data_IF_412483661014
#
_entry.id   IF_412483661014
#
_cell.length_a   1.000
_cell.length_b   1.000
_cell.length_c   1.000
_cell.angle_alpha   90.00
_cell.angle_beta   90.00
_cell.angle_gamma   90.00
#
_symmetry.space_group_name_H-M   'P 1'
#
loop_
_entity.id
_entity.type
_entity.pdbx_description
1 polymer ?
#
# COMPACT_ATOMS: atom_id res chain seq x y z
N UNK A 1 1.96 13.67 -25.10
CA UNK A 1 2.04 11.79 -24.50
C UNK A 1 3.28 11.24 -24.63
N UNK A 2 3.91 11.38 -23.12
CA UNK A 2 4.68 10.28 -23.09
C UNK A 2 4.30 9.44 -22.57
N UNK A 3 4.33 8.17 -23.65
CA UNK A 3 3.77 6.48 -22.48
C UNK A 3 4.66 6.48 -22.00
N UNK A 4 4.54 6.53 -21.04
CA UNK A 4 5.52 5.66 -20.04
C UNK A 4 5.87 4.25 -20.78
N UNK A 5 7.26 4.33 -20.47
CA UNK A 5 8.19 3.04 -20.80
C UNK A 5 8.78 2.70 -19.22
N UNK A 6 7.74 2.85 -18.10
CA UNK A 6 7.63 2.13 -16.92
C UNK A 6 6.53 1.27 -16.85
N UNK A 7 5.53 1.00 -17.15
CA UNK A 7 4.12 0.04 -16.85
C UNK A 7 4.26 -0.66 -17.95
N UNK A 8 3.41 -1.93 -17.35
CA UNK A 8 3.17 -2.94 -18.06
C UNK A 8 2.10 -2.74 -18.60
N UNK A 9 2.03 -3.05 -20.20
CA UNK A 9 1.20 -2.86 -21.13
C UNK A 9 -0.18 -3.60 -20.77
N UNK A 10 -1.77 -2.83 -21.01
CA UNK A 10 -3.19 -3.61 -21.06
C UNK A 10 -2.24 -5.16 -21.71
N UNK A 11 -3.40 -6.29 -21.53
CA UNK A 11 -2.86 -7.75 -21.71
C UNK A 11 -1.86 -8.24 -21.48
N UNK A 12 -1.14 -7.94 -21.20
CA UNK A 12 -0.09 -8.36 -20.51
C UNK A 12 -0.26 -9.57 -19.14
N UNK A 13 0.02 -10.34 -19.57
CA UNK A 13 -0.19 -11.62 -18.21
C UNK A 13 1.23 -11.91 -17.20
N UNK A 14 0.69 -11.69 -16.34
CA UNK A 14 1.66 -12.29 -15.19
C UNK A 14 1.35 -13.74 -14.73
N UNK A 15 2.35 -14.45 -14.17
CA UNK A 15 1.92 -16.08 -13.92
C UNK A 15 2.68 -15.81 -12.21
N UNK A 16 1.65 -16.23 -11.90
CA UNK A 16 1.47 -16.23 -9.86
C UNK A 16 1.17 -17.30 -10.30
N UNK A 17 1.70 -18.07 -8.59
CA UNK A 17 1.76 -19.73 -8.32
C UNK A 17 0.63 -20.19 -8.37
N UNK A 18 -0.50 -19.68 -8.08
CA UNK A 18 -1.96 -20.58 -7.75
C UNK A 18 -2.51 -19.97 -9.09
N UNK A 19 -2.62 -18.57 -9.70
CA UNK A 19 -3.03 -18.31 -11.06
C UNK A 19 -2.58 -17.28 -11.91
N UNK A 20 -2.53 -17.02 -13.09
CA UNK A 20 -2.19 -16.10 -14.36
C UNK A 20 -2.94 -14.93 -13.86
N UNK A 21 -2.45 -14.06 -14.20
CA UNK A 21 -3.07 -12.44 -14.12
C UNK A 21 -3.19 -11.79 -15.21
N UNK A 22 -4.40 -11.20 -15.96
CA UNK A 22 -4.19 -10.16 -17.43
C UNK A 22 -4.38 -8.76 -16.60
N UNK A 23 -3.19 -8.03 -17.16
CA UNK A 23 -3.36 -6.31 -16.56
C UNK A 23 -4.46 -5.93 -17.42
N UNK A 24 -4.84 -5.21 -16.78
CA UNK A 24 -6.33 -3.81 -17.96
C UNK A 24 -5.70 -2.72 -17.54
N UNK A 25 -5.20 -2.49 -16.77
CA UNK A 25 -4.85 -1.08 -16.77
C UNK A 25 -4.14 -0.56 -15.49
N UNK A 26 -3.19 0.31 -14.67
CA UNK A 26 -2.50 1.06 -14.32
C UNK A 26 -3.83 2.14 -12.76
N UNK A 27 -3.90 0.92 -11.97
CA UNK A 27 -4.59 1.81 -10.77
C UNK A 27 -3.55 3.12 -9.89
N UNK A 28 -2.31 2.88 -10.04
CA UNK A 28 -1.80 4.65 -9.49
C UNK A 28 -0.50 3.68 -9.09
N UNK A 29 0.72 5.20 -8.84
CA UNK A 29 1.82 5.16 -9.38
C UNK A 29 2.23 5.54 -7.32
N UNK A 30 2.54 4.66 -6.38
CA UNK A 30 3.33 5.08 -5.39
C UNK A 30 5.21 5.10 -5.84
N UNK A 31 5.91 5.55 -4.54
CA UNK A 31 6.83 5.71 -4.16
C UNK A 31 7.95 4.40 -4.38
N UNK A 32 7.51 2.86 -4.46
CA UNK A 32 7.93 1.70 -4.00
C UNK A 32 7.37 1.02 -5.12
N UNK A 33 6.74 1.54 -5.62
CA UNK A 33 5.87 0.41 -6.81
C UNK A 33 4.99 1.16 -7.86
N UNK A 34 4.23 0.17 -8.52
CA UNK A 34 3.06 0.93 -9.62
C UNK A 34 2.13 -0.22 -8.94
N UNK A 35 1.03 -0.08 -8.82
CA UNK A 35 -0.38 -0.96 -8.96
C UNK A 35 -1.13 -1.28 -10.35
N UNK A 36 -1.63 -2.24 -10.33
CA UNK A 36 -2.22 -2.70 -11.52
C UNK A 36 -3.73 -3.03 -11.50
N UNK A 37 -4.82 -2.39 -12.19
CA UNK A 37 -5.98 -3.82 -11.74
C UNK A 37 -5.73 -4.60 -12.97
N UNK A 38 -5.93 -5.97 -12.35
CA UNK A 38 -6.05 -6.98 -13.28
C UNK A 38 -7.43 -7.91 -12.99
N UNK A 39 -7.22 -9.34 -14.08
CA UNK A 39 -8.09 -9.74 -14.02
C UNK A 39 -7.95 -11.44 -13.70
N UNK A 40 -8.01 -12.09 -13.10
CA UNK A 40 -7.78 -14.05 -12.89
C UNK A 40 -7.61 -14.36 -14.27
N UNK A 41 -6.83 -15.12 -14.88
CA UNK A 41 -7.08 -15.91 -16.03
C UNK A 41 -6.45 -17.60 -15.39
N UNK A 42 -7.93 -18.60 -15.38
CA UNK A 42 -7.98 -19.90 -15.71
C UNK A 42 -7.69 -20.40 -16.92
N UNK A 43 -6.57 -20.99 -16.70
CA UNK A 43 -5.44 -22.11 -17.31
C UNK A 43 -6.44 -23.24 -17.50
N UNK A 44 -7.27 -23.59 -19.09
CA UNK A 44 -8.03 -24.46 -19.47
C UNK A 44 -7.15 -25.05 -20.19
N UNK A 45 -7.38 -26.67 -20.82
CA UNK A 45 -7.38 -27.05 -21.95
C UNK A 45 -7.03 -26.71 -23.61
N UNK A 46 -8.10 -25.75 -23.20
CA UNK A 46 -8.25 -25.10 -24.64
C UNK A 46 -7.79 -23.62 -24.55
N UNK A 47 -7.18 -23.39 -23.77
CA UNK A 47 -6.33 -21.61 -23.76
C UNK A 47 -6.57 -21.20 -22.45
N UNK A 48 -6.59 -19.78 -22.18
CA UNK A 48 -6.55 -19.34 -20.84
C UNK A 48 -8.11 -18.58 -20.82
N UNK A 49 -8.58 -18.55 -20.11
CA UNK A 49 -10.35 -18.20 -19.86
C UNK A 49 -10.12 -16.96 -18.86
N UNK A 50 -10.42 -15.94 -19.91
CA UNK A 50 -10.63 -14.58 -18.35
C UNK A 50 -11.64 -14.89 -17.29
N UNK A 51 -11.45 -14.72 -15.97
CA UNK A 51 -12.31 -14.53 -15.47
C UNK A 51 -13.34 -13.18 -15.05
N UNK A 52 -13.86 -13.01 -14.38
CA UNK A 52 -14.50 -11.72 -14.06
C UNK A 52 -14.57 -11.47 -12.90
N UNK A 53 -13.21 -12.32 -12.21
CA UNK A 53 -12.43 -11.48 -10.64
C UNK A 53 -11.62 -10.81 -11.04
N UNK A 54 -11.89 -9.20 -10.65
CA UNK A 54 -10.59 -8.48 -10.57
C UNK A 54 -9.48 -8.72 -9.63
N UNK A 55 -8.78 -8.25 -9.29
CA UNK A 55 -7.40 -8.57 -8.52
C UNK A 55 -6.66 -6.80 -8.68
N UNK A 56 -5.92 -6.47 -7.43
CA UNK A 56 -5.05 -5.43 -7.36
C UNK A 56 -4.09 -6.07 -7.26
N UNK A 57 -2.91 -5.54 -8.23
CA UNK A 57 -1.40 -5.99 -8.18
C UNK A 57 -0.01 -5.25 -7.64
N UNK A 58 0.64 -5.16 -6.75
CA UNK A 58 1.29 -4.21 -6.79
C UNK A 58 2.63 -4.86 -7.71
N UNK A 59 3.43 -4.26 -8.08
CA UNK A 59 4.89 -4.23 -8.58
C UNK A 59 5.76 -3.50 -7.61
N UNK A 60 7.09 -4.04 -7.47
CA UNK A 60 8.11 -3.51 -6.77
C UNK A 60 8.73 -2.60 -7.77
N UNK A 61 8.73 -1.06 -8.13
CA UNK A 61 9.24 -0.66 -9.15
C UNK A 61 9.60 0.87 -8.44
N UNK A 62 10.90 1.29 -8.59
CA UNK A 62 11.27 2.64 -7.87
C UNK A 62 11.87 3.39 -8.94
N UNK A 63 10.74 4.30 -9.10
CA UNK A 63 10.47 5.18 -10.20
C UNK A 63 11.71 6.04 -10.70
N UNK A 64 12.91 6.42 -9.96
CA UNK A 64 13.87 6.64 -10.35
C UNK A 64 15.32 6.19 -10.46
N UNK A 65 15.08 4.68 -10.23
CA UNK A 65 16.28 3.81 -10.42
C UNK A 65 15.89 2.59 -11.08
N UNK A 66 14.55 2.19 -10.90
CA UNK A 66 13.98 1.09 -11.75
C UNK A 66 13.96 1.42 -13.02
N UNK A 67 14.63 0.83 -14.56
CA UNK A 67 14.33 1.00 -15.85
C UNK A 67 13.50 -0.53 -16.59
N UNK A 68 12.73 -0.25 -17.04
CA UNK A 68 11.85 -1.47 -17.91
C UNK A 68 12.75 -1.85 -19.54
N UNK A 69 13.03 -2.16 -19.74
CA UNK A 69 13.25 -3.62 -21.48
C UNK A 69 11.82 -3.36 -22.10
N UNK A 70 12.25 -3.44 -23.53
CA UNK A 70 10.98 -3.32 -24.04
C UNK A 70 10.51 -4.51 -24.24
N UNK A 71 11.09 -5.97 -23.81
CA UNK A 71 10.60 -7.12 -22.71
C UNK A 71 9.44 -7.28 -22.37
N UNK A 72 9.84 -5.78 -21.25
CA UNK A 72 8.75 -5.71 -20.06
C UNK A 72 9.67 -6.37 -18.78
N UNK A 73 10.60 -6.72 -19.03
CA UNK A 73 11.47 -6.76 -17.76
C UNK A 73 12.15 -5.77 -16.96
N UNK A 74 12.11 -5.68 -15.44
CA UNK A 74 13.44 -4.73 -15.23
C UNK A 74 14.66 -5.15 -15.52
N UNK A 75 15.78 -4.09 -15.45
CA UNK A 75 16.91 -4.19 -15.53
C UNK A 75 16.93 -4.80 -14.09
N UNK A 76 18.25 -6.11 -14.49
CA UNK A 76 18.32 -6.56 -12.82
C UNK A 76 19.41 -5.85 -11.83
N UNK A 77 18.75 -5.33 -10.90
CA UNK A 77 19.79 -4.70 -9.87
C UNK A 77 20.91 -5.12 -9.12
N UNK A 78 21.72 -4.18 -9.31
CA UNK A 78 23.40 -5.03 -8.59
C UNK A 78 22.83 -5.42 -7.14
N UNK A 79 23.96 -6.54 -6.93
CA UNK A 79 23.50 -7.10 -5.85
C UNK A 79 24.36 -6.03 -4.67
N UNK A 80 23.44 -5.36 -3.23
CA UNK A 80 23.60 -4.58 -2.80
C UNK A 80 23.50 -2.99 -3.22
N UNK A 81 22.98 -2.85 -4.37
CA UNK A 81 22.17 -1.85 -4.52
C UNK A 81 20.79 -1.23 -3.46
N UNK A 82 20.68 -0.14 -3.96
CA UNK A 82 19.40 0.68 -3.29
C UNK A 82 18.40 -0.43 -3.58
N UNK A 83 18.01 -0.44 -5.15
CA UNK A 83 16.99 -1.06 -5.59
C UNK A 83 16.83 -3.10 -5.08
N UNK A 84 18.12 -3.71 -5.04
CA UNK A 84 17.87 -4.95 -4.04
C UNK A 84 17.80 -4.95 -3.14
N UNK A 85 17.64 -4.13 -1.98
CA UNK A 85 17.69 -3.74 -0.77
C UNK A 85 16.30 -3.57 -0.91
N UNK A 86 15.73 -2.81 -1.31
CA UNK A 86 14.30 -2.30 -1.19
C UNK A 86 13.30 -3.72 -2.17
N UNK A 87 13.95 -4.40 -2.80
CA UNK A 87 12.97 -5.00 -3.38
C UNK A 87 12.89 -6.19 -2.30
N UNK A 88 13.73 -6.62 -1.70
CA UNK A 88 13.75 -7.64 -0.67
C UNK A 88 13.05 -7.64 0.65
N UNK A 89 12.63 -6.02 1.23
CA UNK A 89 11.81 -5.57 1.81
C UNK A 89 10.54 -5.66 1.45
N UNK A 90 10.32 -5.26 0.19
CA UNK A 90 8.84 -5.40 -0.58
C UNK A 90 8.42 -6.95 -0.23
N UNK A 91 9.25 -7.83 -0.72
CA UNK A 91 9.01 -8.74 -0.68
C UNK A 91 8.74 -9.44 0.68
N UNK A 92 9.05 -9.30 1.81
CA UNK A 92 8.98 -9.41 3.04
C UNK A 92 7.53 -8.95 3.80
N UNK A 93 7.78 -7.57 3.18
CA UNK A 93 6.74 -6.75 3.43
C UNK A 93 5.31 -7.62 3.15
N UNK A 94 5.20 -7.67 1.80
CA UNK A 94 3.78 -8.93 1.65
C UNK A 94 3.53 -10.45 2.10
N UNK A 95 4.54 -10.71 2.52
CA UNK A 95 4.40 -12.01 3.41
C UNK A 95 4.10 -11.65 4.85
N UNK A 96 4.46 -10.62 5.30
CA UNK A 96 4.20 -10.04 6.65
C UNK A 96 2.17 -9.71 6.58
N UNK A 97 2.04 -9.09 5.10
CA UNK A 97 0.78 -8.82 5.05
C UNK A 97 -0.14 -9.66 4.92
N UNK A 98 -0.06 -10.92 4.21
CA UNK A 98 -0.18 -11.98 3.51
C UNK A 98 -1.14 -12.73 5.35
N UNK A 99 -0.61 -12.50 6.12
CA UNK A 99 -0.25 -13.36 7.34
C UNK A 99 -1.85 -12.30 8.20
N UNK A 100 -2.29 -11.22 7.59
CA UNK A 100 -2.80 -10.36 8.49
C UNK A 100 -4.55 -10.72 7.76
N UNK A 101 -5.51 -10.52 8.90
CA UNK A 101 -7.22 -11.52 8.56
C UNK A 101 -7.86 -10.57 9.36
N UNK A 102 -8.17 -9.46 8.77
CA UNK A 102 -9.14 -8.22 9.32
C UNK A 102 -10.42 -7.74 8.31
N UNK A 103 -11.37 -7.25 8.24
CA UNK A 103 -12.05 -6.96 7.60
C UNK A 103 -12.10 -5.51 7.22
N UNK A 104 -11.25 -4.99 7.50
CA UNK A 104 -11.14 -3.45 7.47
C UNK A 104 -9.65 -3.39 6.71
N UNK A 105 -8.72 -4.47 6.52
CA UNK A 105 -7.76 -4.62 5.78
C UNK A 105 -7.45 -5.00 4.53
N UNK A 106 -7.02 -4.93 3.58
CA UNK A 106 -7.16 -5.39 2.26
C UNK A 106 -6.59 -7.39 2.43
N UNK A 107 -6.95 -7.98 1.72
CA UNK A 107 -6.08 -9.36 2.05
C UNK A 107 -5.78 -9.50 0.98
N UNK A 108 -4.23 -9.61 1.37
CA UNK A 108 -3.08 -10.01 0.40
C UNK A 108 -3.15 -11.77 -0.15
N UNK A 109 -3.39 -12.09 -1.87
CA UNK A 109 -3.91 -13.44 -1.74
C UNK A 109 -2.44 -14.47 -2.40
N UNK A 110 -1.33 -13.70 -2.79
CA UNK A 110 -0.53 -14.38 -2.98
C UNK A 110 0.73 -13.58 -3.37
N UNK A 111 2.11 -13.57 -3.37
CA UNK A 111 2.85 -12.88 -3.84
C UNK A 111 4.20 -13.93 -4.49
N UNK A 112 4.41 -13.41 -6.16
CA UNK A 112 5.50 -13.95 -6.94
C UNK A 112 6.63 -13.13 -7.55
N UNK A 113 7.62 -13.74 -8.16
CA UNK A 113 8.74 -13.14 -8.75
C UNK A 113 8.45 -13.36 -10.28
N UNK A 114 8.81 -12.23 -11.08
CA UNK A 114 8.20 -12.78 -12.61
C UNK A 114 9.15 -11.26 -13.00
N UNK A 115 9.99 -10.83 -14.29
CA UNK A 115 10.29 -9.62 -14.91
C UNK A 115 11.26 -9.04 -14.28
N UNK A 116 12.11 -10.12 -13.33
CA UNK A 116 13.09 -9.94 -12.56
C UNK A 116 12.87 -8.57 -11.38
N UNK A 117 11.58 -8.62 -10.95
CA UNK A 117 10.34 -7.83 -9.54
C UNK A 117 10.17 -8.79 -9.16
N UNK A 118 9.61 -7.86 -8.27
CA UNK A 118 8.38 -8.70 -7.19
C UNK A 118 7.23 -8.17 -6.96
N UNK A 119 6.28 -9.02 -7.12
CA UNK A 119 4.72 -8.39 -7.43
C UNK A 119 4.11 -9.24 -5.68
N UNK A 120 2.98 -8.60 -5.15
CA UNK A 120 1.90 -9.12 -4.59
C UNK A 120 0.40 -8.95 -5.27
N UNK A 121 -0.49 -9.78 -5.14
CA UNK A 121 -2.06 -9.83 -5.19
C UNK A 121 -2.77 -9.38 -4.57
N UNK A 122 -3.62 -8.57 -4.70
CA UNK A 122 -4.37 -8.63 -3.22
C UNK A 122 -5.75 -8.14 -4.16
N UNK A 123 -7.07 -8.48 -3.22
CA UNK A 123 -8.02 -8.08 -3.16
C UNK A 123 -8.65 -6.75 -3.80
N UNK A 124 -9.16 -6.63 -5.03
CA UNK A 124 -9.67 -5.74 -6.01
C UNK A 124 -10.41 -4.75 -4.73
N UNK A 125 -10.53 -3.82 -4.18
CA UNK A 125 -11.80 -2.66 -3.83
C UNK A 125 -12.20 -2.22 -5.09
N UNK A 126 -13.94 -2.00 -4.88
CA UNK A 126 -14.23 -1.82 -6.08
C UNK A 126 -15.06 -0.20 -5.32
N UNK A 127 -14.73 0.91 -5.32
CA UNK A 127 -14.92 1.72 -4.57
C UNK A 127 -14.08 3.08 -5.02
N UNK A 128 -14.06 3.64 -4.29
CA UNK A 128 -12.90 5.49 -4.25
C UNK A 128 -11.77 5.24 -2.98
N UNK A 129 -10.77 6.12 -3.22
CA UNK A 129 -10.33 6.37 -1.61
C UNK A 129 -10.94 7.93 -0.99
N UNK A 130 -10.86 7.01 0.32
CA UNK A 130 -11.40 8.18 1.52
C UNK A 130 -11.00 9.42 1.30
N UNK A 131 -9.83 9.99 0.74
CA UNK A 131 -9.38 11.33 0.00
C UNK A 131 -10.31 11.99 -1.16
N UNK A 132 -10.29 11.04 -2.29
CA UNK A 132 -11.37 11.09 -3.50
C UNK A 132 -12.71 11.43 -2.93
N UNK A 133 -13.14 11.08 -1.85
CA UNK A 133 -14.34 11.46 -1.05
C UNK A 133 -14.99 12.00 -0.19
N UNK A 134 -13.66 12.96 0.52
CA UNK A 134 -13.83 13.86 1.11
C UNK A 134 -13.95 14.68 0.57
N UNK A 135 -12.68 14.83 -1.06
CA UNK A 135 -12.46 16.17 -1.68
C UNK A 135 -14.14 16.22 -2.09
N UNK A 136 -14.61 15.17 -2.66
CA UNK A 136 -15.79 15.47 -3.32
C UNK A 136 -16.97 16.29 -2.50
N UNK A 137 -16.77 15.98 -0.93
CA UNK A 137 -18.20 16.32 0.48
C UNK A 137 -17.32 17.47 0.55
N UNK A 138 -16.56 18.02 0.31
CA UNK A 138 -15.95 19.57 1.44
C UNK A 138 -15.21 19.22 2.21
N UNK A 139 -16.07 17.48 3.32
CA UNK A 139 -16.08 17.52 4.89
C UNK A 139 -16.90 16.48 4.87
N UNK A 140 -16.74 15.83 5.88
CA UNK A 140 -17.77 15.08 6.43
C UNK A 140 -18.56 15.50 7.09
N UNK A 141 -19.68 14.99 7.47
CA UNK A 141 -20.52 15.09 8.95
C UNK A 141 -19.47 14.11 9.79
N UNK A 142 -19.58 14.62 11.30
CA UNK A 142 -18.80 14.36 12.51
C UNK A 142 -19.11 12.81 12.75
N UNK A 143 -20.79 12.39 12.39
CA UNK A 143 -21.41 11.34 13.11
C UNK A 143 -20.36 10.43 12.04
N UNK A 144 -20.49 10.50 10.44
CA UNK A 144 -19.64 9.55 9.85
C UNK A 144 -18.48 9.19 10.34
N UNK A 145 -17.46 10.99 10.35
CA UNK A 145 -16.35 11.17 10.55
C UNK A 145 -15.72 9.85 11.80
N UNK A 146 -16.52 9.66 12.62
CA UNK A 146 -16.63 9.62 13.51
C UNK A 146 -16.79 7.36 13.80
N UNK A 147 -17.80 7.63 13.34
CA UNK A 147 -17.39 5.89 12.66
C UNK A 147 -16.34 5.34 11.50
N UNK A 148 -16.20 6.05 11.12
CA UNK A 148 -14.89 5.65 10.09
C UNK A 148 -13.49 5.26 10.93
N UNK A 149 -13.41 6.50 11.91
CA UNK A 149 -12.32 6.33 12.86
C UNK A 149 -12.63 5.43 13.91
N UNK A 150 -13.83 4.63 13.88
CA UNK A 150 -13.73 3.72 14.98
C UNK A 150 -13.17 2.34 14.04
N UNK A 151 -13.82 2.30 12.77
CA UNK A 151 -13.62 1.28 11.91
C UNK A 151 -11.95 1.34 11.67
N UNK A 152 -11.33 2.14 11.18
CA UNK A 152 -9.79 2.36 11.25
C UNK A 152 -9.37 2.01 12.52
N UNK A 153 -9.37 2.52 13.39
CA UNK A 153 -9.32 2.12 14.75
C UNK A 153 -8.95 0.97 15.45
N UNK A 154 -10.35 -0.10 15.01
CA UNK A 154 -10.05 -1.57 15.11
C UNK A 154 -8.81 -2.11 13.83
N UNK A 155 -9.20 -2.02 12.65
CA UNK A 155 -7.83 -2.29 11.79
C UNK A 155 -6.57 -1.74 12.69
N UNK A 156 -6.19 -0.63 12.94
CA UNK A 156 -4.85 -0.36 13.53
C UNK A 156 -4.58 -1.46 14.85
N UNK A 157 -5.92 -0.83 15.85
CA UNK A 157 -5.77 -2.05 17.12
C UNK A 157 -5.24 -3.75 16.92
N UNK A 158 -5.63 -4.07 15.33
CA UNK A 158 -5.66 -5.64 15.10
C UNK A 158 -4.20 -5.46 14.54
N UNK A 159 -3.54 -4.52 13.88
CA UNK A 159 -1.96 -4.29 12.97
C UNK A 159 -1.22 -4.89 14.87
N UNK A 160 -1.63 -3.70 15.74
CA UNK A 160 -0.68 -3.59 17.01
C UNK A 160 -0.52 -4.35 17.42
N UNK A 161 -1.26 -5.53 17.69
CA UNK A 161 -1.55 -6.67 18.04
C UNK A 161 -0.48 -7.66 17.60
N UNK A 162 -0.57 -7.69 16.11
CA UNK A 162 0.30 -8.31 15.26
C UNK A 162 2.05 -7.89 14.83
N UNK A 163 2.00 -6.86 16.06
CA UNK A 163 3.55 -6.20 16.52
C UNK A 163 3.68 -5.41 14.98
N UNK A 164 2.84 -5.27 14.29
CA UNK A 164 3.08 -4.41 12.93
C UNK A 164 2.12 -3.02 12.94
N UNK A 165 3.34 -2.09 12.73
CA UNK A 165 2.39 -0.52 12.34
C UNK A 165 2.55 0.23 10.93
N UNK A 166 1.74 1.26 11.10
CA UNK A 166 1.49 0.94 9.58
C UNK A 166 2.16 2.18 9.27
N UNK A 167 2.37 3.36 9.95
CA UNK A 167 3.65 4.41 9.55
C UNK A 167 3.28 5.22 8.26
N UNK A 168 1.72 5.34 7.48
CA UNK A 168 1.63 6.04 6.43
C UNK A 168 0.12 6.18 6.23
N UNK A 169 -0.44 6.02 7.41
CA UNK A 169 -1.88 6.51 7.45
C UNK A 169 -2.61 7.88 6.69
N UNK A 170 -3.48 7.59 5.87
CA UNK A 170 -3.77 8.78 5.25
C UNK A 170 -4.92 8.30 4.16
N UNK A 171 -6.01 9.37 4.09
CA UNK A 171 -7.34 8.92 3.48
C UNK A 171 -6.77 8.78 1.83
N UNK A 172 -5.64 9.04 1.27
CA UNK A 172 -5.19 8.03 0.12
C UNK A 172 -4.89 6.82 0.19
N UNK A 173 -4.56 6.33 1.50
CA UNK A 173 -3.77 4.68 1.70
C UNK A 173 -5.41 4.10 2.47
N UNK A 174 -6.50 4.96 2.74
CA UNK A 174 -7.74 4.20 2.56
C UNK A 174 -8.76 4.09 1.62
N UNK A 175 -9.80 2.87 1.05
CA UNK A 175 -10.33 2.77 0.24
C UNK A 175 -11.90 3.09 0.95
N UNK A 176 -12.68 3.21 0.62
CA UNK A 176 -14.19 3.19 0.73
C UNK A 176 -14.85 2.26 -0.45
N UNK A 177 -15.27 1.35 -0.24
CA UNK A 177 -16.38 0.49 -0.93
C UNK A 177 -17.60 0.89 -1.27
N UNK A 178 -18.23 0.64 -2.15
CA UNK A 178 -19.75 1.23 -2.64
C UNK A 178 -20.75 0.83 -1.54
N UNK A 179 -20.53 -0.53 -0.65
CA UNK A 179 -21.10 -0.16 0.88
C UNK A 179 -21.07 0.15 1.77
N UNK A 180 -19.73 1.56 1.29
CA UNK A 180 -19.37 2.62 2.62
C UNK A 180 -18.01 1.86 3.37
N UNK A 181 -18.21 -0.04 3.08
CA UNK A 181 -16.79 -0.26 4.29
C UNK A 181 -15.31 0.10 3.62
N UNK A 182 -14.85 0.84 4.87
CA UNK A 182 -13.44 1.24 4.48
C UNK A 182 -12.31 -0.22 4.65
N UNK A 183 -11.44 0.10 3.41
CA UNK A 183 -9.69 -0.82 3.63
C UNK A 183 -8.72 -0.07 3.44
N UNK A 184 -8.13 -0.50 5.01
CA UNK A 184 -6.01 -0.17 4.46
C UNK A 184 -5.88 -0.85 3.17
N UNK A 185 -5.32 -0.22 2.72
CA UNK A 185 -4.55 -0.94 1.07
C UNK A 185 -3.44 -0.63 1.13
N UNK A 186 -2.64 0.20 1.41
CA UNK A 186 -1.21 0.34 1.20
C UNK A 186 -0.23 0.57 2.67
N UNK A 187 0.66 -0.06 2.25
CA UNK A 187 1.49 -0.84 3.62
C UNK A 187 2.79 -0.45 3.37
N UNK A 188 3.05 0.39 2.24
CA UNK A 188 4.54 0.26 1.79
C UNK A 188 5.62 0.88 2.96
N UNK A 189 4.84 1.46 3.87
CA UNK A 189 6.30 2.19 5.12
C UNK A 189 6.06 1.14 6.38
N UNK A 190 4.80 0.13 6.07
CA UNK A 190 4.70 -0.40 7.12
C UNK A 190 6.02 -1.82 7.94
N UNK A 191 6.01 -1.15 9.02
CA UNK A 191 7.29 -1.98 9.84
C UNK A 191 6.51 -3.32 10.98
N UNK A 192 7.33 -4.22 10.65
CA UNK A 192 7.13 -5.18 11.97
C UNK A 192 8.26 -4.49 12.94
N UNK A 193 7.69 -4.47 14.37
CA UNK A 193 8.28 -4.76 15.48
C UNK A 193 8.96 -5.67 16.21
N UNK A 194 9.53 -5.40 16.99
CA UNK A 194 9.77 -6.56 17.81
C UNK A 194 9.04 -6.15 19.80
N UNK A 195 9.47 -6.48 20.50
CA UNK A 195 9.12 -6.35 21.63
C UNK A 195 9.35 -5.19 22.58
N UNK A 196 10.86 -4.67 21.89
CA UNK A 196 11.05 -3.51 22.49
C UNK A 196 10.59 -2.53 21.89
N UNK A 197 9.95 -2.41 21.01
CA UNK A 197 9.24 -1.47 19.33
C UNK A 197 10.74 -1.23 18.46
N UNK A 198 11.34 -1.71 18.40
CA UNK A 198 12.69 -1.81 17.49
C UNK A 198 12.21 -2.42 16.44
N UNK A 199 12.43 -2.10 15.09
CA UNK A 199 11.81 -2.53 13.57
C UNK A 199 12.56 -3.84 13.39
N UNK A 200 12.11 -4.77 13.11
CA UNK A 200 13.10 -6.07 12.91
C UNK A 200 14.13 -6.12 11.52
N UNK A 201 13.84 -4.64 10.90
CA UNK A 201 14.97 -4.69 9.70
C UNK A 201 15.29 -3.33 9.77
N UNK A 202 16.90 -3.20 9.85
CA UNK A 202 17.43 -1.85 9.95
C UNK A 202 17.64 -1.11 8.85
N UNK A 203 15.78 -0.59 8.09
CA UNK A 203 16.15 0.07 7.18
C UNK A 203 15.53 1.39 7.72
N UNK A 204 15.92 2.63 6.85
CA UNK A 204 15.57 3.84 7.14
C UNK A 204 13.94 3.87 7.38
N UNK A 205 13.41 4.45 8.85
CA UNK A 205 11.89 4.46 8.78
C UNK A 205 11.37 5.69 7.63
N UNK A 206 10.56 5.56 6.78
CA UNK A 206 10.63 6.50 5.58
C UNK A 206 9.65 8.02 6.83
N UNK A 207 10.22 9.42 6.14
CA UNK A 207 9.63 9.73 6.77
C UNK A 207 7.95 10.41 6.64
N UNK A 208 7.68 9.16 6.61
CA UNK A 208 5.66 9.52 6.15
C UNK A 208 5.01 10.53 5.51
N UNK A 209 3.90 10.72 5.35
CA UNK A 209 3.44 11.79 4.78
C UNK A 209 3.26 12.83 5.02
N UNK A 210 3.70 14.27 5.28
CA UNK A 210 4.38 16.03 5.63
C UNK A 210 2.09 15.87 5.90
N UNK A 211 1.74 16.05 7.83
CA UNK A 211 0.73 16.73 7.92
C UNK A 211 0.39 15.46 8.78
N UNK A 212 0.51 13.87 8.07
CA UNK A 212 0.15 12.64 8.89
C UNK A 212 1.16 12.10 9.77
N UNK A 213 2.18 12.16 9.08
CA UNK A 213 3.45 12.00 10.16
C UNK A 213 3.85 12.86 11.25
N UNK A 214 3.85 12.28 12.37
CA UNK A 214 4.37 13.04 13.52
C UNK A 214 5.91 13.71 13.67
N UNK A 215 6.50 14.15 14.37
CA UNK A 215 8.18 14.89 14.10
C UNK A 215 8.73 13.56 14.67
N UNK A 216 8.46 12.90 15.45
CA UNK A 216 9.08 11.64 16.08
C UNK A 216 9.64 10.90 14.82
N UNK A 217 8.46 10.33 14.27
CA UNK A 217 8.45 9.16 13.15
C UNK A 217 9.88 9.65 11.84
N UNK A 218 10.30 11.10 11.74
CA UNK A 218 11.30 11.34 10.94
C UNK A 218 12.59 12.04 11.24
N UNK A 219 12.74 11.79 12.91
CA UNK A 219 13.77 12.32 13.49
C UNK A 219 15.20 10.76 13.48
N UNK A 220 16.14 11.20 13.56
CA UNK A 220 17.42 10.14 13.67
C UNK A 220 17.21 10.01 15.12
N UNK A 221 17.03 11.08 16.10
CA UNK A 221 17.05 11.30 17.52
C UNK A 221 15.80 9.87 18.46
N UNK A 222 15.05 10.72 17.60
CA UNK A 222 13.86 9.75 18.33
C UNK A 222 13.31 8.45 17.82
N UNK A 223 14.04 8.18 15.99
CA UNK A 223 13.86 6.92 15.36
C UNK A 223 14.22 5.80 15.77
N UNK A 224 14.73 5.52 16.87
CA UNK A 224 14.87 3.82 17.63
C UNK A 224 13.66 3.38 17.67
N UNK A 225 12.77 3.64 18.30
CA UNK A 225 11.88 3.09 19.02
C UNK A 225 10.49 3.65 18.57
N UNK A 226 10.08 2.56 17.55
CA UNK A 226 8.74 2.99 16.97
C UNK A 226 7.32 2.70 17.59
N UNK A 227 6.34 2.91 17.91
CA UNK A 227 5.10 3.05 18.83
C UNK A 227 3.71 3.19 18.23
N UNK A 228 2.86 2.39 18.44
CA UNK A 228 1.34 2.54 18.06
C UNK A 228 0.88 4.05 18.10
N UNK A 229 1.46 4.94 18.82
CA UNK A 229 1.40 6.33 19.07
C UNK A 229 1.46 6.94 17.90
N UNK A 230 2.24 6.94 16.46
CA UNK A 230 2.73 7.32 15.38
C UNK A 230 1.38 7.21 14.65
N UNK A 231 0.82 5.34 14.80
CA UNK A 231 -0.29 5.45 13.70
C UNK A 231 -1.57 6.65 14.72
N UNK A 232 -1.54 6.28 15.76
CA UNK A 232 -2.36 7.12 16.44
C UNK A 232 -2.57 8.89 15.55
N UNK A 233 -1.64 9.31 15.73
CA UNK A 233 -1.48 10.44 15.64
C UNK A 233 -1.66 10.48 13.76
N UNK A 234 -1.97 9.70 13.18
CA UNK A 234 -1.92 9.86 12.27
C UNK A 234 -3.52 9.32 11.48
N UNK A 235 -4.09 8.74 12.48
CA UNK A 235 -5.60 8.35 12.77
C UNK A 235 -6.10 10.10 12.97
N UNK A 236 -5.77 10.62 13.97
CA UNK A 236 -5.87 11.91 14.25
C UNK A 236 -5.69 13.28 13.09
N UNK A 237 -4.58 12.79 12.54
CA UNK A 237 -4.90 14.17 11.06
C UNK A 237 -5.67 13.32 9.80
N UNK A 238 -6.13 12.24 9.97
CA UNK A 238 -6.93 11.59 8.99
C UNK A 238 -8.37 12.29 9.02
N UNK A 239 -8.81 12.19 10.61
CA UNK A 239 -10.05 12.53 11.37
C UNK A 239 -10.02 14.51 11.12
N UNK A 240 -8.78 14.87 11.61
CA UNK A 240 -8.88 16.49 10.88
C UNK A 240 -9.45 16.62 9.24
N UNK A 241 -8.96 15.90 8.64
CA UNK A 241 -9.03 15.75 7.15
C UNK A 241 -10.37 15.66 6.78
N UNK A 242 -10.92 14.75 7.14
CA UNK A 242 -12.27 14.02 7.14
C UNK A 242 -13.29 15.12 7.23
N UNK A 243 -13.18 16.05 8.60
CA UNK A 243 -14.20 17.23 9.42
C UNK A 243 -13.52 18.21 8.47
N UNK A 244 -12.94 18.57 8.40
CA UNK A 244 -12.43 19.89 7.49
C UNK A 244 -12.66 20.04 6.03
N UNK A 245 -11.99 18.67 5.49
CA UNK A 245 -11.89 19.03 3.79
C UNK A 245 -10.32 19.43 3.68
N UNK A 246 -9.53 19.77 4.79
CA UNK A 246 -8.34 20.42 4.40
C UNK A 246 -7.19 19.47 4.49
N UNK A 247 -6.18 20.04 3.96
CA UNK A 247 -5.06 19.44 4.53
C UNK A 247 -4.40 19.27 5.84
N UNK A 248 -4.04 18.58 6.71
CA UNK A 248 -3.30 19.30 8.12
C UNK A 248 -2.21 19.40 7.94
N UNK A 249 -2.06 20.74 8.43
CA UNK A 249 -0.69 21.09 9.12
C UNK A 249 0.45 20.12 8.79
N UNK A 250 1.72 21.11 8.83
CA UNK A 250 2.53 19.65 9.74
C UNK A 250 2.90 19.59 10.88
N UNK A 251 3.79 18.88 11.20
CA UNK A 251 3.24 18.59 13.17
C UNK A 251 4.70 20.03 13.36
N UNK A 252 5.79 19.83 12.50
CA UNK A 252 6.75 21.14 12.55
C UNK A 252 6.23 22.68 12.77
N UNK A 253 4.51 22.44 12.38
CA UNK A 253 4.03 23.91 11.97
C UNK A 253 3.12 24.40 13.06
N UNK A 254 2.73 23.18 13.97
CA UNK A 254 2.31 23.16 14.98
C UNK A 254 2.97 23.67 16.28
#
# INVERSE_FOLDING_TARGET
MQSSIHTLSCGTILHGHSYNYQIKGVLGHGAFGITYLASICLKGELGILNSNVSVAIKEFFLQDVSARSSSGDIYEPSPNSIAYKYGKKFKKEALNLARLNHQNIVKVLESFEENNTYYYVMEYIEGSSLDAYILEKGGLPEKEALQYVEEIGKALQYMHSQKMLHLDLKPKNIMRRTDNTLFLIDFGLSKQIDKNGEPESSTTIGLGTPGYAPLEQGSQEYGKILAPTLDIYALGATLFKMLTGKTPPKASEI
#
